data_IF_586893625359
#
_entry.id   IF_586893625359
#
_cell.length_a   1.000
_cell.length_b   1.000
_cell.length_c   1.000
_cell.angle_alpha   90.00
_cell.angle_beta   90.00
_cell.angle_gamma   90.00
#
_symmetry.space_group_name_H-M   'P 1'
#
loop_
_entity.id
_entity.type
_entity.pdbx_description
1 polymer ?
#
# COMPACT_ATOMS: atom_id res chain seq x y z
N UNK A 1 -17.36 -8.61 -24.24
CA UNK A 1 -16.47 -7.12 -24.48
C UNK A 1 -15.74 -7.30 -23.13
N UNK A 2 -14.76 -8.21 -22.86
CA UNK A 2 -14.47 -8.10 -21.59
C UNK A 2 -12.84 -8.02 -21.25
N UNK A 3 -12.43 -8.49 -22.96
CA UNK A 3 -10.90 -9.09 -23.40
C UNK A 3 -9.89 -7.49 -23.70
N UNK A 4 -10.62 -6.36 -23.62
CA UNK A 4 -9.49 -5.42 -23.74
C UNK A 4 -9.33 -4.89 -22.66
N UNK A 5 -9.33 -5.32 -21.02
CA UNK A 5 -9.62 -4.64 -19.94
C UNK A 5 -8.30 -5.40 -18.72
N UNK A 6 -7.68 -6.40 -19.22
CA UNK A 6 -6.94 -7.25 -18.92
C UNK A 6 -7.04 -8.63 -18.54
N UNK A 7 -6.49 -9.16 -17.66
CA UNK A 7 -6.80 -10.36 -17.89
C UNK A 7 -7.89 -11.06 -16.93
N UNK A 8 -9.19 -11.64 -16.77
CA UNK A 8 -10.53 -11.48 -16.02
C UNK A 8 -10.07 -13.04 -16.17
N UNK A 9 -9.66 -13.49 -14.67
CA UNK A 9 -9.64 -14.58 -13.85
C UNK A 9 -11.30 -15.19 -13.27
N UNK A 10 -11.91 -15.62 -13.59
CA UNK A 10 -13.57 -16.07 -13.19
C UNK A 10 -12.88 -16.90 -11.35
N UNK A 11 -13.54 -16.41 -10.44
CA UNK A 11 -13.18 -16.63 -9.19
C UNK A 11 -14.23 -17.50 -8.63
N UNK A 12 -14.96 -18.78 -9.07
CA UNK A 12 -16.12 -19.45 -8.85
C UNK A 12 -17.29 -18.20 -9.32
N UNK A 13 -18.21 -19.47 -8.98
CA UNK A 13 -19.41 -19.62 -9.83
C UNK A 13 -20.13 -18.50 -9.28
N UNK A 14 -20.36 -18.02 -7.78
CA UNK A 14 -21.13 -17.37 -6.80
C UNK A 14 -21.02 -16.11 -7.28
N UNK A 15 -21.85 -15.09 -7.14
CA UNK A 15 -22.61 -13.42 -7.01
C UNK A 15 -21.82 -13.12 -6.07
N UNK A 16 -20.35 -12.64 -5.80
CA UNK A 16 -19.51 -12.16 -4.80
C UNK A 16 -18.80 -12.36 -4.71
N UNK A 17 -18.01 -13.70 -5.02
CA UNK A 17 -16.47 -14.17 -5.54
C UNK A 17 -15.56 -13.39 -5.52
N UNK A 18 -15.99 -12.19 -6.55
CA UNK A 18 -14.85 -11.19 -7.60
C UNK A 18 -15.03 -10.13 -6.25
N UNK A 19 -15.92 -10.02 -5.53
CA UNK A 19 -15.45 -8.44 -4.23
C UNK A 19 -15.09 -9.27 -3.43
N UNK A 20 -15.01 -10.37 -2.91
CA UNK A 20 -14.20 -10.92 -1.76
C UNK A 20 -12.58 -11.65 -2.07
N UNK A 21 -12.40 -11.32 -3.44
CA UNK A 21 -10.79 -11.65 -3.88
C UNK A 21 -10.52 -9.91 -3.91
N UNK A 22 -11.14 -8.72 -4.37
CA UNK A 22 -10.73 -7.91 -4.77
C UNK A 22 -10.46 -7.49 -2.83
N UNK A 23 -11.28 -7.59 -2.18
CA UNK A 23 -10.76 -7.54 -0.53
C UNK A 23 -9.87 -8.01 -0.10
N UNK A 24 -9.62 -9.11 -0.79
CA UNK A 24 -7.82 -10.55 0.03
C UNK A 24 -6.83 -9.79 -0.61
N UNK A 25 -7.38 -9.02 -2.37
CA UNK A 25 -5.79 -8.35 -2.91
C UNK A 25 -5.62 -6.55 -1.79
N UNK A 26 -7.08 -6.41 -1.81
CA UNK A 26 -6.69 -4.82 -1.19
C UNK A 26 -6.07 -4.85 -0.39
N UNK A 27 -6.47 -6.22 1.24
CA UNK A 27 -5.55 -6.24 1.93
C UNK A 27 -3.88 -6.58 1.96
N UNK A 28 -3.96 -6.90 0.89
CA UNK A 28 -1.94 -7.45 0.73
C UNK A 28 -1.77 -5.90 0.07
N UNK A 29 -2.04 -5.19 -0.69
CA UNK A 29 -2.08 -3.83 -1.05
C UNK A 29 -1.52 -3.04 0.04
N UNK A 30 -2.75 -2.93 1.15
CA UNK A 30 -2.41 -2.23 1.89
C UNK A 30 -1.26 -2.23 2.71
N UNK A 31 -1.15 -3.65 3.36
CA UNK A 31 -0.21 -4.11 4.22
C UNK A 31 1.27 -4.21 3.46
N UNK A 32 1.66 -4.59 2.13
CA UNK A 32 2.26 -4.34 1.37
C UNK A 32 2.63 -3.12 1.09
N UNK A 33 2.37 -1.97 1.07
CA UNK A 33 2.54 -0.52 0.74
C UNK A 33 3.21 0.04 2.19
N UNK A 34 2.60 0.02 2.84
CA UNK A 34 2.66 0.34 4.80
C UNK A 34 4.45 -0.29 5.01
N UNK A 35 4.16 -1.77 4.28
CA UNK A 35 5.73 -2.16 4.64
C UNK A 35 7.02 -1.89 3.81
N UNK A 36 6.85 -1.61 2.79
CA UNK A 36 7.56 -1.08 1.77
C UNK A 36 8.12 0.54 2.08
N UNK A 37 7.07 1.31 2.57
CA UNK A 37 7.10 2.33 3.17
C UNK A 37 8.14 2.15 4.66
N UNK A 38 7.60 1.82 5.29
CA UNK A 38 8.35 1.71 6.46
C UNK A 38 10.29 0.99 6.30
N UNK A 39 10.10 -0.28 5.24
CA UNK A 39 11.58 -0.39 5.18
C UNK A 39 12.14 0.38 4.57
N UNK A 40 11.82 1.29 3.01
CA UNK A 40 12.64 2.44 2.85
C UNK A 40 12.95 3.67 3.68
N UNK A 41 12.09 3.64 4.78
CA UNK A 41 12.48 5.05 5.78
C UNK A 41 13.27 4.24 6.79
N UNK A 42 13.12 3.15 7.18
CA UNK A 42 14.11 2.33 7.80
C UNK A 42 15.76 1.95 7.05
N UNK A 43 15.50 1.93 5.60
CA UNK A 43 16.78 1.79 5.19
C UNK A 43 17.85 3.36 5.16
N UNK A 44 16.83 4.16 5.33
CA UNK A 44 17.37 5.64 5.44
C UNK A 44 17.74 6.34 6.93
N UNK A 45 17.41 5.38 7.66
CA UNK A 45 17.52 5.91 9.01
C UNK A 45 18.78 5.08 9.41
N UNK A 46 19.45 3.57 8.62
CA UNK A 46 20.55 3.15 8.96
C UNK A 46 21.69 3.65 7.63
N UNK A 47 21.75 5.21 7.29
CA UNK A 47 22.74 5.55 6.20
C UNK A 47 22.58 4.99 4.85
N UNK A 48 21.65 4.17 4.42
CA UNK A 48 21.83 3.07 3.18
C UNK A 48 21.13 3.77 2.01
N UNK A 49 21.20 3.83 1.03
CA UNK A 49 21.12 4.30 0.07
C UNK A 49 19.78 3.89 -0.70
N UNK A 50 18.48 4.43 -0.04
CA UNK A 50 17.18 4.27 -0.44
C UNK A 50 17.02 3.08 -2.30
N UNK A 51 18.02 3.75 -3.65
CA UNK A 51 17.62 3.29 -4.48
C UNK A 51 18.06 2.14 -4.70
N UNK A 52 19.63 1.91 -4.16
CA UNK A 52 20.16 0.52 -3.82
C UNK A 52 19.48 -0.56 -3.27
N UNK A 53 19.18 -0.04 -1.83
CA UNK A 53 17.75 -0.92 -1.32
C UNK A 53 17.24 -1.25 -2.17
N UNK A 54 16.30 -0.67 -3.03
CA UNK A 54 14.81 -0.73 -3.66
C UNK A 54 14.91 -1.56 -4.47
N UNK A 55 16.61 -1.41 -5.13
CA UNK A 55 16.87 -2.06 -6.22
C UNK A 55 16.86 -4.04 -6.23
N UNK A 56 18.00 -3.86 -4.83
CA UNK A 56 18.20 -5.20 -4.38
C UNK A 56 16.89 -5.82 -3.97
N UNK A 57 16.17 -4.93 -2.95
CA UNK A 57 14.83 -5.80 -2.47
C UNK A 57 13.92 -6.27 -3.37
N UNK A 58 13.46 -5.36 -3.93
CA UNK A 58 12.89 -5.68 -4.68
C UNK A 58 12.84 -6.74 -6.05
N UNK A 59 13.93 -6.67 -6.49
CA UNK A 59 14.14 -8.28 -7.13
C UNK A 59 14.71 -9.83 -6.14
N UNK A 60 14.16 -9.37 -4.77
CA UNK A 60 15.03 -10.40 -3.93
C UNK A 60 13.66 -11.26 -3.30
N UNK A 61 13.45 -11.80 -2.53
CA UNK A 61 12.49 -12.39 -1.70
C UNK A 61 11.71 -11.70 -0.84
N UNK A 62 12.41 -10.38 -0.71
CA UNK A 62 11.78 -9.02 0.27
C UNK A 62 10.81 -8.10 -0.71
N UNK A 63 10.92 -8.95 -2.60
CA UNK A 63 9.78 -7.89 -3.08
C UNK A 63 8.38 -7.82 -3.32
N UNK A 64 7.93 -7.22 -3.41
CA UNK A 64 6.33 -6.95 -4.02
C UNK A 64 5.84 -6.38 -4.84
N UNK A 65 4.61 -6.65 -5.79
CA UNK A 65 4.11 -5.58 -6.87
C UNK A 65 4.31 -3.83 -6.22
N UNK A 66 3.95 -3.49 -5.25
CA UNK A 66 3.50 -2.44 -4.49
C UNK A 66 5.27 -1.98 -4.24
N UNK A 67 5.75 -2.62 -3.70
CA UNK A 67 7.01 -2.00 -3.49
C UNK A 67 8.02 -1.65 -4.92
N UNK A 68 7.23 -2.51 -5.85
CA UNK A 68 8.31 -2.20 -7.14
C UNK A 68 7.45 -0.79 -8.10
N UNK A 69 6.48 -0.92 -7.75
CA UNK A 69 5.71 0.13 -8.54
C UNK A 69 5.74 1.97 -7.46
N UNK A 70 5.07 1.68 -6.09
CA UNK A 70 5.38 2.81 -5.57
C UNK A 70 6.82 3.30 -5.23
N UNK A 71 7.93 2.47 -4.72
CA UNK A 71 9.11 2.79 -4.20
C UNK A 71 9.99 3.50 -4.55
N UNK A 72 9.76 3.42 -6.64
CA UNK A 72 10.36 4.57 -7.14
C UNK A 72 10.08 6.37 -7.09
N UNK A 73 8.50 6.16 -6.59
CA UNK A 73 7.82 7.36 -6.04
C UNK A 73 8.24 7.69 -4.73
N UNK A 74 8.26 6.43 -3.88
CA UNK A 74 8.70 7.25 -2.72
C UNK A 74 10.22 7.86 -2.85
N UNK A 75 10.94 7.58 -3.41
CA UNK A 75 12.35 8.37 -3.50
C UNK A 75 11.91 10.02 -4.26
N UNK A 76 10.97 10.07 -4.79
CA UNK A 76 11.18 11.57 -5.98
C UNK A 76 10.69 12.43 -4.65
N UNK A 77 10.10 12.46 -3.61
CA UNK A 77 9.83 13.36 -2.12
C UNK A 77 8.53 14.26 -3.00
N UNK A 78 8.33 15.35 -2.76
CA UNK A 78 6.90 15.91 -2.75
C UNK A 78 6.54 15.95 -4.52
N UNK A 79 7.35 15.87 -5.33
CA UNK A 79 6.84 16.28 -6.79
C UNK A 79 6.44 14.79 -7.36
N UNK A 80 6.55 13.71 -6.54
CA UNK A 80 5.93 12.44 -6.75
C UNK A 80 4.38 12.98 -7.95
N UNK A 81 3.98 12.46 -8.99
CA UNK A 81 3.01 12.34 -10.00
C UNK A 81 2.27 11.12 -8.77
N UNK A 82 0.63 11.84 -9.06
CA UNK A 82 -0.41 11.31 -8.21
C UNK A 82 -1.04 9.92 -9.20
N UNK A 83 -0.63 9.06 -9.03
CA UNK A 83 -1.11 7.95 -10.38
C UNK A 83 -2.27 7.07 -9.03
N UNK A 84 -2.42 7.18 -7.85
CA UNK A 84 -3.57 6.71 -6.69
C UNK A 84 -3.22 7.33 -5.36
N UNK A 85 -4.23 8.06 -4.72
CA UNK A 85 -4.17 8.99 -3.83
C UNK A 85 -4.16 8.05 -2.31
N UNK A 86 -3.76 8.40 -1.30
CA UNK A 86 -3.77 8.31 0.07
C UNK A 86 -5.26 8.00 0.39
N UNK A 87 -5.98 9.18 0.27
CA UNK A 87 -8.17 8.86 0.06
C UNK A 87 -8.08 7.41 -0.04
N UNK A 88 -7.68 6.70 -0.94
CA UNK A 88 -7.82 5.26 -1.72
C UNK A 88 -8.06 4.50 -1.00
N UNK A 89 -6.28 4.36 0.05
CA UNK A 89 -6.09 3.92 0.85
C UNK A 89 -6.60 3.59 2.32
N UNK A 90 -7.23 4.76 2.59
CA UNK A 90 -8.05 5.09 3.73
C UNK A 90 -8.95 4.63 3.84
N UNK A 91 -10.22 4.56 1.92
CA UNK A 91 -11.25 4.09 2.39
C UNK A 91 -11.21 2.66 2.13
N UNK A 92 -10.46 2.04 0.94
CA UNK A 92 -10.25 0.40 0.43
C UNK A 92 -9.89 -0.32 2.37
N UNK A 93 -8.68 0.28 2.73
CA UNK A 93 -8.15 -0.42 3.95
C UNK A 93 -9.19 -0.70 5.20
N UNK A 94 -10.41 0.51 5.45
CA UNK A 94 -11.54 0.64 6.27
C UNK A 94 -12.81 -0.35 5.15
N UNK A 95 -12.67 -1.03 4.30
CA UNK A 95 -13.66 -2.17 3.29
C UNK A 95 -12.92 -2.94 3.98
N UNK A 96 -11.76 -3.51 3.58
CA UNK A 96 -11.38 -4.98 3.74
C UNK A 96 -11.70 -5.23 5.73
N UNK A 97 -11.26 -4.02 6.74
CA UNK A 97 -11.63 -4.19 8.04
C UNK A 97 -13.17 -4.54 8.43
N UNK A 98 -13.90 -4.02 7.82
CA UNK A 98 -15.26 -4.47 7.69
C UNK A 98 -15.97 -5.35 7.08
N UNK A 99 -15.13 -6.03 5.75
CA UNK A 99 -15.44 -7.10 5.31
C UNK A 99 -15.02 -8.34 6.67
N UNK A 100 -13.52 -8.35 6.71
CA UNK A 100 -13.32 -8.85 8.21
C UNK A 100 -13.53 -9.16 9.05
N UNK A 101 -14.03 -8.24 9.93
CA UNK A 101 -15.13 -8.18 11.00
C UNK A 101 -16.48 -9.02 10.28
N UNK A 102 -17.13 -8.67 9.20
CA UNK A 102 -18.27 -9.17 9.17
C UNK A 102 -18.21 -10.78 9.04
N UNK A 103 -16.99 -11.43 8.75
CA UNK A 103 -16.76 -12.77 8.87
C UNK A 103 -15.97 -13.27 9.66
N UNK A 104 -15.64 -12.60 10.82
CA UNK A 104 -14.93 -13.21 12.17
C UNK A 104 -13.36 -13.50 11.66
N UNK A 105 -12.68 -12.46 10.71
CA UNK A 105 -11.28 -13.19 10.55
C UNK A 105 -10.27 -11.91 11.30
N UNK A 106 -9.24 -12.26 11.74
CA UNK A 106 -8.22 -11.22 12.37
C UNK A 106 -7.18 -11.07 11.26
N UNK A 107 -7.15 -9.64 11.19
CA UNK A 107 -6.43 -8.95 10.28
C UNK A 107 -5.11 -7.95 11.15
N UNK A 108 -4.63 -8.22 11.66
CA UNK A 108 -3.97 -7.37 12.54
C UNK A 108 -2.90 -6.45 12.13
N UNK A 109 -2.33 -6.82 10.78
CA UNK A 109 -1.30 -6.35 9.94
C UNK A 109 -1.86 -5.00 9.28
N UNK A 110 -3.46 -5.63 9.16
CA UNK A 110 -4.26 -4.23 8.09
C UNK A 110 -4.90 -3.12 9.26
N UNK A 111 -4.65 -3.52 10.51
CA UNK A 111 -4.79 -2.01 11.31
C UNK A 111 -3.83 -1.12 11.79
N UNK A 112 -2.78 -2.13 11.33
CA UNK A 112 -1.71 -1.52 11.55
C UNK A 112 -1.37 -0.02 10.29
N UNK A 113 -1.54 -1.24 9.43
CA UNK A 113 -1.19 -0.18 8.13
C UNK A 113 -2.52 0.93 7.78
N UNK A 114 -3.92 0.91 8.21
CA UNK A 114 -4.74 1.47 8.17
C UNK A 114 -4.10 2.98 9.02
N UNK A 115 -3.94 2.12 9.89
CA UNK A 115 -3.41 3.48 11.32
C UNK A 115 -2.33 4.27 10.33
N UNK A 116 -1.43 3.65 9.78
CA UNK A 116 -0.70 4.43 8.75
C UNK A 116 -1.04 5.36 7.65
N UNK A 117 -1.94 4.93 7.28
CA UNK A 117 -2.83 5.84 6.35
C UNK A 117 -3.87 7.00 6.69
N UNK A 118 -3.96 6.53 7.94
CA UNK A 118 -4.91 7.83 8.17
C UNK A 118 -4.06 8.85 8.89
N UNK A 119 -3.19 8.15 9.51
CA UNK A 119 -1.85 9.59 9.86
C UNK A 119 -1.44 10.06 8.77
N UNK A 120 -1.51 9.73 7.33
CA UNK A 120 -1.18 10.65 6.82
C UNK A 120 -2.02 11.52 6.26
N UNK A 121 -3.41 11.15 6.46
CA UNK A 121 -4.35 11.88 5.86
C UNK A 121 -4.40 12.95 6.88
N UNK A 122 -4.32 12.55 7.98
CA UNK A 122 -4.53 13.70 9.05
C UNK A 122 -3.30 14.72 9.26
N UNK A 123 -2.24 14.42 8.83
CA UNK A 123 -0.95 15.16 8.11
C UNK A 123 -1.30 15.91 7.08
N UNK A 124 -2.32 15.82 6.34
CA UNK A 124 -2.74 16.79 4.91
C UNK A 124 -2.61 15.92 3.53
N UNK A 125 -1.97 14.69 4.22
CA UNK A 125 -1.49 14.10 2.53
C UNK A 125 -2.80 13.81 1.83
N UNK A 126 -4.05 13.59 2.20
CA UNK A 126 -5.16 12.49 1.44
C UNK A 126 -5.25 12.90 0.33
N UNK A 127 -4.84 13.76 -0.28
CA UNK A 127 -4.75 14.02 -2.24
C UNK A 127 -3.74 14.01 -2.93
N UNK A 128 -2.20 13.60 -1.78
CA UNK A 128 -1.16 13.09 -2.52
C UNK A 128 -1.22 12.17 -3.06
N UNK A 129 -0.23 11.26 -3.46
CA UNK A 129 0.32 10.02 -4.04
C UNK A 129 0.10 8.99 -2.74
N UNK A 130 -0.26 7.84 -3.25
CA UNK A 130 -0.37 6.72 -1.78
C UNK A 130 1.36 6.05 -1.46
N UNK A 131 2.07 6.55 -2.21
CA UNK A 131 3.67 6.34 -2.08
C UNK A 131 4.47 7.59 -1.01
N UNK A 132 3.60 8.65 -0.20
CA UNK A 132 3.47 9.20 0.43
C UNK A 132 3.52 8.85 1.85
N UNK A 133 2.43 7.86 2.00
CA UNK A 133 2.47 7.38 3.49
C UNK A 133 3.82 7.32 4.12
N UNK A 134 5.41 6.86 3.16
CA UNK A 134 6.60 6.91 3.76
C UNK A 134 6.43 8.36 4.54
N UNK A 135 6.14 9.69 4.40
CA UNK A 135 6.20 10.41 5.28
C UNK A 135 5.97 10.76 6.60
N UNK A 136 4.86 9.42 7.07
CA UNK A 136 4.26 8.97 8.75
C UNK A 136 5.07 8.31 9.49
N UNK A 137 6.67 7.92 8.43
CA UNK A 137 7.40 6.98 9.52
C UNK A 137 8.62 7.64 9.47
N UNK A 138 9.29 9.39 9.58
CA UNK A 138 10.28 10.43 8.94
C UNK A 138 9.74 11.23 10.05
N UNK A 139 11.11 11.37 11.22
CA UNK A 139 10.63 12.11 12.40
C UNK A 139 10.96 13.07 11.74
N UNK A 140 10.27 13.80 12.11
CA UNK A 140 10.09 15.53 11.73
C UNK A 140 11.43 16.16 12.82
N UNK A 141 12.06 16.52 11.69
CA UNK A 141 13.57 17.02 11.81
C UNK A 141 13.02 18.60 12.81
N UNK A 142 13.15 18.25 14.02
CA UNK A 142 13.06 19.73 14.62
C UNK A 142 14.63 20.10 14.75
#
# INVERSE_FOLDING_TARGET
MLDTMGTVRMVGEALGNGQSVKVVNQHLCSVNLAAAAEALALAESLGLDKAAVLDLVGGGSGGSWMLSDRGPRMLMGTDAPVTSAIAIFVKDSGLVSSAAASCGADVPLLEVAKTRFNAAADAGLTLRDDSRVIETYRKQQS
#
